data_IF_393087537625
#
_entry.id   IF_393087537625
#
_cell.length_a   1.000
_cell.length_b   1.000
_cell.length_c   1.000
_cell.angle_alpha   90.00
_cell.angle_beta   90.00
_cell.angle_gamma   90.00
#
_symmetry.space_group_name_H-M   'P 1'
#
loop_
_entity.id
_entity.type
_entity.pdbx_description
1 polymer ?
#
# COMPACT_ATOMS: atom_id res chain seq x y z
N UNK A 1 -30.81 0.08 17.87
CA UNK A 1 -30.11 -1.05 18.17
C UNK A 1 -28.57 -0.70 18.04
N UNK A 2 -27.81 -0.36 18.59
CA UNK A 2 -26.68 0.41 18.93
C UNK A 2 -25.73 -0.49 18.58
N UNK A 3 -25.56 -1.38 17.37
CA UNK A 3 -24.60 -2.12 17.07
C UNK A 3 -23.25 -1.58 17.36
N UNK A 4 -22.44 -2.51 18.62
CA UNK A 4 -21.44 -2.45 19.39
C UNK A 4 -20.24 -2.80 18.39
N UNK A 5 -19.96 -2.02 17.31
CA UNK A 5 -18.53 -3.01 16.88
C UNK A 5 -17.40 -3.43 18.07
N UNK A 6 -16.84 -4.33 17.70
CA UNK A 6 -16.12 -4.83 18.66
C UNK A 6 -14.22 -5.01 17.85
N UNK A 7 -13.89 -4.02 18.55
CA UNK A 7 -12.26 -4.37 17.63
C UNK A 7 -11.50 -4.75 18.46
N UNK A 8 -10.20 -5.29 18.10
CA UNK A 8 -8.97 -5.98 18.32
C UNK A 8 -8.24 -4.85 19.34
N UNK A 9 -8.15 -5.09 20.90
CA UNK A 9 -7.26 -4.14 21.62
C UNK A 9 -5.90 -3.63 21.00
N UNK A 10 -5.37 -2.84 21.69
CA UNK A 10 -4.02 -2.20 20.99
C UNK A 10 -2.71 -3.35 21.69
N UNK A 11 -3.28 -3.88 22.22
CA UNK A 11 -1.96 -5.23 22.63
C UNK A 11 -2.00 -6.73 21.35
N UNK A 12 -2.92 -6.52 21.05
CA UNK A 12 -3.02 -7.64 19.91
C UNK A 12 -2.70 -6.77 18.82
N UNK A 13 -2.89 -5.46 18.50
CA UNK A 13 -2.77 -4.63 16.86
C UNK A 13 -1.11 -4.57 17.39
N UNK A 14 -0.32 -4.46 18.35
CA UNK A 14 0.81 -4.20 18.07
C UNK A 14 1.68 -5.75 17.81
N UNK A 15 1.05 -6.71 18.19
CA UNK A 15 1.40 -8.14 18.21
C UNK A 15 1.48 -8.25 16.68
N UNK A 16 -0.10 -7.54 16.05
CA UNK A 16 0.34 -7.60 14.49
C UNK A 16 1.16 -6.96 13.89
N UNK A 17 1.08 -5.83 14.40
CA UNK A 17 2.06 -4.68 13.82
C UNK A 17 3.36 -5.53 13.36
N UNK A 18 4.05 -5.57 14.53
CA UNK A 18 5.63 -6.37 14.83
C UNK A 18 5.38 -7.37 14.46
N UNK A 19 4.56 -8.45 13.79
CA UNK A 19 5.18 -9.43 13.14
C UNK A 19 4.95 -9.57 11.71
N UNK A 20 4.73 -8.62 11.14
CA UNK A 20 4.59 -7.76 9.78
C UNK A 20 5.92 -7.72 9.11
N UNK A 21 6.52 -8.06 7.96
CA UNK A 21 7.58 -7.58 7.15
C UNK A 21 7.30 -6.21 6.68
N UNK A 22 8.18 -5.40 5.63
CA UNK A 22 8.34 -4.95 4.89
C UNK A 22 7.21 -4.94 3.23
N UNK A 23 7.33 -6.47 3.15
CA UNK A 23 7.06 -7.32 1.84
C UNK A 23 5.56 -7.53 2.19
N UNK A 24 4.91 -7.98 3.66
CA UNK A 24 3.62 -8.36 3.82
C UNK A 24 2.65 -6.71 3.91
N UNK A 25 3.13 -5.54 4.06
CA UNK A 25 2.59 -4.35 4.23
C UNK A 25 2.96 -4.08 2.72
N UNK A 26 3.55 -3.75 1.85
CA UNK A 26 3.50 -3.13 0.62
C UNK A 26 2.98 -4.11 -0.59
N UNK A 27 3.08 -5.69 -0.45
CA UNK A 27 2.37 -6.19 -1.50
C UNK A 27 1.37 -5.86 -1.62
N UNK A 28 0.09 -6.21 -0.74
CA UNK A 28 -0.86 -6.40 -1.37
C UNK A 28 -1.80 -5.02 -1.49
N UNK A 29 -1.09 -3.87 -1.59
CA UNK A 29 -1.09 -2.00 -2.14
C UNK A 29 -0.43 -2.94 -3.46
N UNK A 30 0.55 -3.15 -3.85
CA UNK A 30 1.05 -3.38 -5.24
C UNK A 30 0.30 -4.59 -5.65
N UNK A 31 -0.10 -5.54 -5.38
CA UNK A 31 -1.02 -6.28 -6.36
C UNK A 31 -2.58 -6.08 -6.69
N UNK A 32 -2.80 -4.92 -5.82
CA UNK A 32 -4.38 -4.00 -5.93
C UNK A 32 -4.42 -2.61 -6.73
N UNK A 33 -3.54 -2.34 -7.11
CA UNK A 33 -3.30 -0.51 -7.48
C UNK A 33 -2.82 -1.35 -9.14
N UNK A 34 -3.07 -0.01 -9.63
CA UNK A 34 -2.95 0.00 -11.29
C UNK A 34 -3.22 1.12 -11.70
N UNK A 35 -2.00 1.41 -12.38
CA UNK A 35 -1.18 2.94 -13.18
C UNK A 35 -2.56 3.65 -13.75
N UNK A 36 -2.80 5.17 -13.41
CA UNK A 36 -3.88 5.95 -13.95
C UNK A 36 -5.24 5.53 -14.27
N UNK A 37 -5.01 4.08 -13.14
CA UNK A 37 -7.00 3.72 -12.83
C UNK A 37 -7.27 3.39 -11.15
N UNK A 38 -6.22 2.83 -10.52
CA UNK A 38 -6.68 2.18 -8.95
C UNK A 38 -5.20 2.82 -8.12
N UNK A 39 -6.19 3.63 -7.09
CA UNK A 39 -5.30 3.62 -6.02
C UNK A 39 -4.88 2.28 -5.32
N UNK A 40 -3.77 1.58 -4.90
CA UNK A 40 -3.75 0.56 -3.83
C UNK A 40 -3.28 0.67 -2.60
N UNK A 41 -4.19 -0.11 -1.41
CA UNK A 41 -4.24 -0.14 0.09
C UNK A 41 -3.45 -1.25 0.53
N UNK A 42 -3.30 -1.26 1.60
CA UNK A 42 -2.54 -2.23 2.22
C UNK A 42 -3.97 -1.74 3.35
N UNK A 43 -4.94 -2.43 4.02
CA UNK A 43 -5.45 -2.21 5.14
C UNK A 43 -5.63 -3.37 6.24
N UNK A 44 -5.61 -3.33 7.45
CA UNK A 44 -5.68 -3.90 8.67
C UNK A 44 -7.54 -3.81 9.12
N UNK A 45 -7.77 -5.13 8.70
CA UNK A 45 -9.73 -5.11 9.65
C UNK A 45 -9.39 -4.70 11.08
N UNK A 46 -10.05 -3.41 11.87
CA UNK A 46 -10.02 -3.76 13.40
C UNK A 46 -10.72 -4.87 13.91
N UNK A 47 -11.59 -5.51 13.31
CA UNK A 47 -12.68 -6.64 13.90
C UNK A 47 -12.04 -7.76 13.88
N UNK A 48 -11.12 -8.02 12.87
CA UNK A 48 -10.65 -9.46 12.60
C UNK A 48 -9.42 -9.25 13.07
N UNK A 49 -8.13 -7.83 12.42
CA UNK A 49 -7.08 -8.09 12.58
C UNK A 49 -6.62 -8.85 11.59
N UNK A 50 -7.01 -8.93 10.41
CA UNK A 50 -6.48 -9.24 9.10
C UNK A 50 -6.02 -8.30 8.29
N UNK A 51 -4.92 -8.53 7.40
CA UNK A 51 -4.52 -7.53 6.68
C UNK A 51 -5.04 -7.67 5.23
N UNK A 52 -5.16 -6.98 4.22
CA UNK A 52 -5.70 -7.29 2.60
C UNK A 52 -5.31 -6.22 1.99
N UNK A 53 -4.81 -6.27 0.59
CA UNK A 53 -5.20 -5.51 -0.03
C UNK A 53 -6.53 -5.02 -0.84
N UNK A 54 -7.01 -3.59 -1.16
CA UNK A 54 -7.62 -3.36 -1.90
C UNK A 54 -7.25 -1.90 -3.10
N UNK A 55 -7.92 -2.43 -4.21
CA UNK A 55 -8.09 -1.22 -5.15
C UNK A 55 -9.10 -0.67 -5.25
N UNK A 56 -8.66 0.83 -5.23
CA UNK A 56 -9.84 1.49 -5.47
C UNK A 56 -10.02 2.74 -6.75
N UNK A 57 -10.93 2.56 -7.42
CA UNK A 57 -10.95 3.43 -8.42
C UNK A 57 -11.37 4.67 -8.11
N UNK A 58 -10.43 5.81 -9.01
CA UNK A 58 -10.66 7.21 -8.71
C UNK A 58 -12.05 7.59 -8.43
N UNK A 59 -13.09 7.03 -8.86
CA UNK A 59 -14.14 7.43 -8.57
C UNK A 59 -15.37 6.55 -7.68
N UNK A 60 -14.30 5.79 -7.02
CA UNK A 60 -15.07 5.02 -6.18
C UNK A 60 -14.73 5.40 -4.67
N UNK A 61 -15.94 5.82 -3.64
CA UNK A 61 -15.31 5.84 -2.02
C UNK A 61 -15.50 4.54 -1.60
N UNK A 62 -14.49 4.59 -1.07
CA UNK A 62 -14.41 3.23 0.18
C UNK A 62 -16.15 3.02 0.61
N UNK A 63 -16.39 1.31 0.83
CA UNK A 63 -17.77 1.03 1.16
C UNK A 63 -17.75 1.47 2.97
N UNK A 64 -18.62 1.76 3.24
CA UNK A 64 -18.45 2.81 4.62
C UNK A 64 -18.76 1.64 5.76
N UNK A 65 -18.16 0.35 5.83
CA UNK A 65 -18.99 -0.22 6.22
C UNK A 65 -17.92 -1.33 7.37
N UNK A 66 -16.66 -1.01 7.36
CA UNK A 66 -15.71 -1.81 7.83
C UNK A 66 -15.27 -0.52 8.30
N UNK A 67 -14.29 -1.09 10.08
CA UNK A 67 -13.70 -0.24 10.99
C UNK A 67 -12.18 -0.58 10.23
N UNK A 68 -11.62 0.16 9.86
CA UNK A 68 -10.35 -0.20 9.64
C UNK A 68 -8.65 0.55 9.48
N UNK A 69 -7.75 0.54 9.39
CA UNK A 69 -6.56 1.63 9.52
C UNK A 69 -6.11 0.78 7.94
N UNK A 70 -5.27 2.17 7.00
CA UNK A 70 -4.70 2.19 6.19
C UNK A 70 -3.15 1.93 6.50
N UNK A 71 -2.13 1.05 6.13
CA UNK A 71 -0.94 0.40 6.63
C UNK A 71 -0.28 1.17 5.57
N UNK A 72 -0.42 0.74 4.17
CA UNK A 72 0.44 1.31 3.27
C UNK A 72 -0.63 2.10 2.13
N UNK A 73 -0.28 2.87 0.92
CA UNK A 73 -1.06 3.27 -0.36
C UNK A 73 -0.29 3.80 -1.25
N UNK A 74 -0.32 3.35 -2.48
CA UNK A 74 0.41 3.77 -3.74
C UNK A 74 -0.81 4.13 -4.40
N UNK A 75 -0.74 5.87 -4.57
CA UNK A 75 -1.59 6.47 -5.49
C UNK A 75 -1.82 6.03 -7.07
N UNK A 76 -2.94 5.97 -7.63
CA UNK A 76 -2.76 5.66 -8.94
C UNK A 76 -2.34 6.62 -10.00
N UNK A 77 -1.72 7.53 -9.88
CA UNK A 77 -0.39 8.21 -10.73
C UNK A 77 0.65 8.30 -10.04
N UNK A 78 1.27 7.37 -9.10
CA UNK A 78 2.27 7.29 -8.19
C UNK A 78 3.35 6.13 -9.64
N UNK A 79 4.19 6.68 -9.94
CA UNK A 79 4.86 5.53 -10.10
C UNK A 79 6.04 4.90 -9.28
N UNK A 80 5.56 4.21 -8.45
CA UNK A 80 6.52 3.88 -7.13
C UNK A 80 7.80 3.49 -6.95
N UNK A 81 8.41 3.20 -8.27
CA UNK A 81 9.94 2.45 -8.90
C UNK A 81 9.94 2.81 -10.47
N UNK A 82 10.96 3.65 -10.21
CA UNK A 82 11.53 3.98 -11.89
C UNK A 82 12.52 3.22 -12.43
N UNK A 83 12.19 3.18 -13.81
CA UNK A 83 13.28 2.56 -14.32
C UNK A 83 15.04 2.72 -13.91
N UNK A 84 15.38 3.46 -13.38
CA UNK A 84 16.89 3.94 -12.41
C UNK A 84 17.43 2.94 -11.35
N UNK A 85 15.98 3.29 -10.35
CA UNK A 85 15.80 1.99 -9.33
C UNK A 85 15.90 1.17 -9.85
N UNK A 86 14.56 0.32 -10.39
CA UNK A 86 14.42 -0.98 -10.62
C UNK A 86 15.61 -1.86 -11.08
N UNK A 87 16.48 -1.47 -12.39
CA UNK A 87 17.62 -2.01 -12.33
C UNK A 87 19.16 -1.70 -12.08
N UNK A 88 20.02 -3.03 -11.77
CA UNK A 88 21.31 -2.29 -11.59
C UNK A 88 22.26 -1.64 -12.05
N UNK A 89 23.00 -0.55 -12.04
CA UNK A 89 23.62 0.25 -12.95
C UNK A 89 23.81 -0.20 -14.74
N UNK A 90 24.08 -1.86 -14.41
CA UNK A 90 24.94 -2.54 -15.50
C UNK A 90 23.07 -2.62 -16.29
N UNK A 91 22.44 -3.88 -15.78
CA UNK A 91 21.14 -3.84 -15.97
C UNK A 91 20.31 -2.81 -17.30
N UNK A 92 21.00 -1.49 -16.72
CA UNK A 92 19.97 -0.12 -16.55
C UNK A 92 20.58 0.11 -18.33
N UNK A 93 21.65 0.06 -18.26
CA UNK A 93 22.89 0.37 -19.31
C UNK A 93 22.34 -0.59 -20.65
N UNK A 94 22.29 -1.90 -20.50
CA UNK A 94 21.88 -2.71 -21.25
C UNK A 94 20.10 -2.37 -21.63
N UNK A 95 19.19 -2.26 -20.70
CA UNK A 95 18.24 -1.91 -20.72
C UNK A 95 18.17 -0.46 -22.34
N UNK A 96 18.83 0.41 -21.52
CA UNK A 96 19.14 1.56 -22.66
C UNK A 96 19.45 1.19 -23.75
N UNK A 97 20.51 -0.15 -24.41
CA UNK A 97 20.72 -0.30 -25.69
C UNK A 97 19.53 -1.29 -26.01
N UNK A 98 18.84 -1.87 -25.56
CA UNK A 98 17.68 -2.65 -25.74
C UNK A 98 16.69 -1.32 -26.16
N UNK A 99 15.96 -1.00 -25.55
CA UNK A 99 15.40 -0.17 -25.77
C UNK A 99 14.91 1.32 -26.87
N UNK A 100 16.73 1.61 -27.08
CA UNK A 100 16.89 2.36 -28.39
C UNK A 100 17.53 1.81 -29.56
N UNK A 101 17.07 -0.05 -29.33
CA UNK A 101 17.42 -0.96 -30.56
C UNK A 101 16.42 -1.20 -31.37
N UNK A 102 14.89 -1.05 -30.67
CA UNK A 102 13.47 -1.15 -31.24
C UNK A 102 13.21 -0.40 -31.33
N UNK A 103 12.36 0.09 -32.85
CA UNK A 103 11.64 1.49 -33.15
C UNK A 103 10.77 1.16 -33.23
N UNK A 104 10.11 0.74 -31.44
CA UNK A 104 8.73 0.88 -30.82
C UNK A 104 7.90 1.87 -31.11
N UNK A 105 7.24 2.01 -32.28
CA UNK A 105 5.99 2.70 -32.40
C UNK A 105 5.07 2.38 -31.63
N UNK A 106 4.96 1.11 -30.76
CA UNK A 106 3.75 -0.10 -30.53
C UNK A 106 3.14 -0.71 -29.44
N UNK A 107 4.49 -0.65 -28.77
CA UNK A 107 4.91 -1.54 -27.33
C UNK A 107 5.02 -0.86 -26.47
N UNK A 108 3.31 -1.12 -25.46
CA UNK A 108 3.27 -0.11 -24.23
C UNK A 108 3.93 -0.87 -23.16
N UNK A 109 4.76 -1.92 -23.05
CA UNK A 109 5.55 -2.67 -21.63
C UNK A 109 6.92 -2.80 -22.08
N UNK A 110 8.38 -2.33 -22.65
CA UNK A 110 9.28 -1.95 -23.00
C UNK A 110 10.19 -2.92 -21.90
N UNK A 111 10.03 -2.58 -20.23
CA UNK A 111 10.74 -3.42 -18.92
C UNK A 111 9.96 -4.10 -19.36
N UNK A 112 8.64 -5.18 -18.81
CA UNK A 112 8.66 -6.19 -19.24
C UNK A 112 9.11 -7.50 -20.24
N UNK A 113 9.20 -6.86 -21.42
CA UNK A 113 9.90 -7.29 -22.61
C UNK A 113 11.50 -7.88 -22.04
N UNK A 114 11.90 -6.61 -21.62
CA UNK A 114 13.44 -6.77 -20.98
C UNK A 114 13.47 -8.05 -20.33
N UNK A 115 12.73 -7.96 -19.23
CA UNK A 115 12.67 -8.60 -18.01
C UNK A 115 12.76 -10.27 -18.60
N UNK A 116 11.45 -10.34 -19.49
CA UNK A 116 11.30 -11.73 -20.07
C UNK A 116 13.08 -12.40 -20.51
N UNK A 117 13.22 -11.25 -21.24
CA UNK A 117 14.63 -11.75 -22.23
C UNK A 117 15.67 -12.20 -21.42
N UNK A 118 15.59 -11.78 -19.90
CA UNK A 118 16.54 -11.81 -18.84
C UNK A 118 16.39 -12.77 -18.16
N UNK A 119 15.33 -13.13 -17.98
CA UNK A 119 14.79 -13.91 -16.69
C UNK A 119 14.72 -12.97 -15.69
N UNK A 120 14.25 -11.79 -15.40
CA UNK A 120 14.16 -11.34 -14.27
C UNK A 120 12.49 -11.30 -13.89
N UNK A 121 12.50 -11.62 -12.93
CA UNK A 121 10.95 -11.28 -12.67
C UNK A 121 10.59 -10.21 -11.82
N UNK A 122 10.21 -9.53 -12.47
CA UNK A 122 9.85 -7.98 -12.48
C UNK A 122 9.02 -7.64 -11.29
N UNK A 123 7.62 -8.51 -11.22
CA UNK A 123 6.64 -8.25 -10.01
C UNK A 123 7.34 -8.41 -8.67
N UNK A 124 8.58 -9.45 -8.17
CA UNK A 124 8.68 -9.72 -7.41
C UNK A 124 10.06 -8.23 -6.85
N UNK A 125 10.45 -8.41 -8.03
CA UNK A 125 11.80 -7.15 -7.88
C UNK A 125 11.09 -5.38 -7.59
N UNK A 126 9.97 -4.90 -7.96
CA UNK A 126 9.26 -4.10 -7.83
C UNK A 126 8.62 -4.29 -6.13
N UNK A 127 8.68 -5.50 -5.85
CA UNK A 127 7.74 -5.49 -4.81
C UNK A 127 9.10 -5.42 -3.10
N UNK A 128 10.25 -6.34 -4.16
CA UNK A 128 11.45 -5.93 -3.14
C UNK A 128 12.04 -4.79 -3.06
N UNK A 129 12.02 -4.25 -4.24
CA UNK A 129 12.65 -2.58 -3.67
C UNK A 129 11.32 -1.71 -3.34
N UNK A 130 9.87 -1.79 -3.38
CA UNK A 130 9.37 -1.16 -2.62
C UNK A 130 9.33 -1.69 -1.16
N UNK A 131 9.28 -2.67 -0.97
CA UNK A 131 9.37 -2.81 0.81
C UNK A 131 11.17 -2.31 1.34
N UNK A 132 12.16 -2.35 0.52
CA UNK A 132 13.10 -1.74 0.60
C UNK A 132 12.90 0.07 1.03
N UNK A 133 12.25 0.57 -0.02
CA UNK A 133 11.78 2.01 0.07
C UNK A 133 11.05 2.25 1.28
N UNK A 134 10.05 1.57 1.54
CA UNK A 134 9.18 1.57 2.38
C UNK A 134 9.70 1.56 3.85
N UNK A 135 10.68 0.40 3.99
CA UNK A 135 11.41 0.54 5.72
C UNK A 135 12.64 1.27 5.51
N UNK A 136 13.30 1.87 4.68
CA UNK A 136 14.11 2.71 4.40
C UNK A 136 13.61 4.29 4.82
N UNK A 137 12.08 4.68 4.75
CA UNK A 137 11.49 6.20 4.19
C UNK A 137 10.55 5.99 5.55
N UNK A 138 10.00 5.25 5.44
CA UNK A 138 8.80 5.03 6.30
C UNK A 138 8.67 4.12 7.75
N UNK A 139 9.43 3.34 7.93
CA UNK A 139 9.69 2.33 8.53
C UNK A 139 10.99 2.57 9.63
N UNK A 140 11.95 2.95 9.02
CA UNK A 140 13.01 3.53 9.30
C UNK A 140 13.50 3.61 10.90
N UNK A 141 12.53 3.80 11.78
CA UNK A 141 12.19 3.91 13.02
C UNK A 141 10.83 3.41 13.52
N UNK A 142 10.69 2.05 13.68
CA UNK A 142 9.44 1.55 13.95
C UNK A 142 8.91 1.64 14.81
N UNK A 143 9.42 2.47 15.61
CA UNK A 143 8.59 2.92 17.30
C UNK A 143 7.72 3.97 16.61
N UNK A 144 8.36 5.24 15.87
CA UNK A 144 7.79 6.23 15.24
C UNK A 144 6.28 5.86 14.41
N UNK A 145 6.67 4.60 13.01
CA UNK A 145 6.20 4.23 12.88
C UNK A 145 4.64 3.68 13.68
N UNK A 146 5.01 2.93 14.26
CA UNK A 146 3.71 2.45 15.03
C UNK A 146 3.34 3.18 15.99
N UNK A 147 3.39 4.31 16.11
CA UNK A 147 2.85 5.33 17.14
C UNK A 147 2.11 5.86 16.07
N UNK A 148 2.56 6.10 14.91
CA UNK A 148 1.83 6.66 13.77
C UNK A 148 0.10 5.48 13.44
N UNK A 149 0.47 4.24 13.34
CA UNK A 149 -0.36 3.40 13.05
C UNK A 149 -1.44 3.15 14.58
N UNK A 150 -1.06 3.87 15.55
CA UNK A 150 -1.43 3.50 16.65
C UNK A 150 -2.88 4.75 16.63
N UNK A 151 -1.81 6.07 16.39
CA UNK A 151 -2.88 7.52 16.14
C UNK A 151 -4.21 6.98 15.27
N UNK A 152 -3.69 6.65 13.94
CA UNK A 152 -4.98 6.09 12.71
C UNK A 152 -5.89 5.18 13.84
N UNK A 153 -5.40 4.12 14.81
CA UNK A 153 -6.22 3.45 15.66
C UNK A 153 -7.02 3.80 15.82
N UNK A 154 -6.76 4.84 16.81
CA UNK A 154 -7.29 5.92 17.86
C UNK A 154 -8.65 6.45 17.19
N UNK A 155 -7.99 7.17 16.49
CA UNK A 155 -8.77 8.64 15.35
C UNK A 155 -10.07 7.35 14.59
N UNK A 156 -9.67 5.80 13.86
CA UNK A 156 -11.19 5.16 13.48
C UNK A 156 -12.19 5.02 14.19
N UNK A 157 -11.51 4.42 16.22
CA UNK A 157 -12.12 3.77 16.75
C UNK A 157 -13.16 5.23 17.83
N UNK A 158 -12.42 6.70 17.48
CA UNK A 158 -13.06 7.70 17.75
C UNK A 158 -13.89 8.13 16.60
N UNK A 159 -13.90 8.13 15.36
CA UNK A 159 -15.02 8.86 14.48
C UNK A 159 -16.13 8.01 14.70
N UNK A 160 -15.71 6.12 14.73
CA UNK A 160 -16.97 5.38 15.12
C UNK A 160 -17.47 5.26 16.31
N UNK A 161 -16.86 5.93 17.44
CA UNK A 161 -17.43 6.39 18.96
C UNK A 161 -17.22 7.10 19.02
N UNK A 162 -18.12 8.66 18.61
CA UNK A 162 -18.47 9.31 19.22
C UNK A 162 -20.43 9.62 19.73
N UNK A 163 -19.93 8.70 20.58
CA UNK A 163 -21.35 9.09 21.76
C UNK A 163 -21.54 10.56 22.01
N UNK A 164 -20.91 11.55 21.78
CA UNK A 164 -20.98 12.98 21.98
C UNK A 164 -21.03 13.89 20.75
N UNK A 165 -22.02 12.74 19.59
CA UNK A 165 -22.51 13.83 18.76
C UNK A 165 -23.97 14.26 19.76
N UNK A 166 -23.09 15.66 19.86
CA UNK A 166 -24.58 16.33 20.48
C UNK A 166 -25.49 16.40 19.34
N UNK A 167 -26.65 16.12 19.98
CA UNK A 167 -27.66 16.69 18.94
C UNK A 167 -28.07 17.55 18.77
N UNK A 168 -27.85 18.09 17.76
CA UNK A 168 -28.18 19.80 17.56
C UNK A 168 -29.88 19.70 17.48
N UNK A 169 -30.49 19.17 18.43
CA UNK A 169 -31.42 19.58 18.56
C UNK A 169 -31.91 21.07 19.36
N UNK A 170 -31.77 21.79 18.42
CA UNK A 170 -33.00 23.21 18.96
C UNK A 170 -32.14 23.80 20.02
N UNK A 171 -32.16 25.30 19.48
CA UNK A 171 -32.84 26.26 19.35
C UNK A 171 -32.53 27.45 18.30
#
# INVERSE_FOLDING_TARGET
>A
MEEVVKVIGIEHLKVILSSLTPEDIVKPAYENWQTGMKTGYTRLNLETGEIYGIGVELNNLPLPNNIFIDLFKIDSYDDPIDEEEFFSSSEYNEFLEFSSSEPSEYIPDIITEFCELKGIDEMKRKIGLLAYNFEKNERSNYNMWESSILNKYYDAIYEDHNPFMFSQNSL
#
